data_IF_355167496315
#
_entry.id   IF_355167496315
#
_cell.length_a   1.000
_cell.length_b   1.000
_cell.length_c   1.000
_cell.angle_alpha   90.00
_cell.angle_beta   90.00
_cell.angle_gamma   90.00
#
_symmetry.space_group_name_H-M   'P 1'
#
loop_
_entity.id
_entity.type
_entity.pdbx_description
1 polymer ?
#
# COMPACT_ATOMS: atom_id res chain seq x y z
N UNK A 1 -0.39 -11.33 -9.37
CA UNK A 1 -1.90 -11.31 -9.65
C UNK A 1 -2.52 -10.07 -9.47
N UNK A 2 -2.24 -9.62 -8.38
CA UNK A 2 -2.93 -8.23 -7.91
C UNK A 2 -2.83 -7.45 -8.85
N UNK A 3 -1.73 -6.87 -9.29
CA UNK A 3 -1.84 -5.98 -10.85
C UNK A 3 -2.20 -6.35 -11.67
N UNK A 4 -2.35 -7.50 -12.19
CA UNK A 4 -3.30 -8.11 -13.55
C UNK A 4 -4.57 -7.80 -13.22
N UNK A 5 -5.26 -8.59 -11.63
CA UNK A 5 -6.45 -8.64 -11.38
C UNK A 5 -6.86 -6.64 -11.70
N UNK A 6 -6.52 -6.01 -10.91
CA UNK A 6 -6.77 -4.62 -11.09
C UNK A 6 -6.85 -4.14 -12.64
N UNK A 7 -5.46 -4.12 -13.58
CA UNK A 7 -5.95 -4.10 -14.72
C UNK A 7 -6.85 -4.37 -15.52
N UNK A 8 -7.75 -5.87 -15.06
CA UNK A 8 -8.59 -6.55 -15.72
C UNK A 8 -9.69 -5.63 -15.50
N UNK A 9 -10.00 -5.63 -14.63
CA UNK A 9 -11.17 -5.17 -13.91
C UNK A 9 -11.46 -3.55 -14.11
N UNK A 10 -10.55 -2.64 -14.22
CA UNK A 10 -10.14 -1.14 -14.64
C UNK A 10 -10.98 -1.19 -16.50
N UNK A 11 -10.20 -1.99 -16.80
CA UNK A 11 -10.58 -1.99 -18.65
C UNK A 11 -11.81 -2.95 -18.35
N UNK A 12 -12.26 -3.64 -17.87
CA UNK A 12 -14.00 -4.16 -17.69
C UNK A 12 -14.76 -2.93 -17.31
N UNK A 13 -14.39 -2.20 -16.50
CA UNK A 13 -15.08 -0.83 -16.30
C UNK A 13 -15.55 0.30 -16.79
N UNK A 14 -13.81 0.18 -17.98
CA UNK A 14 -14.00 1.63 -18.71
C UNK A 14 -14.79 1.17 -19.84
N UNK A 15 -14.93 -0.01 -20.44
CA UNK A 15 -15.85 -0.83 -21.28
C UNK A 15 -17.39 -0.45 -20.51
N UNK A 16 -17.91 -0.98 -19.10
CA UNK A 16 -18.72 -0.54 -18.63
C UNK A 16 -19.30 0.34 -17.53
N UNK A 17 -19.01 1.60 -17.77
CA UNK A 17 -19.69 2.89 -17.38
C UNK A 17 -20.91 2.92 -16.10
N UNK A 18 -21.83 1.74 -16.67
CA UNK A 18 -22.91 2.05 -15.95
C UNK A 18 -22.50 1.24 -14.40
N UNK A 19 -21.51 0.48 -14.28
CA UNK A 19 -21.17 -0.69 -13.25
C UNK A 19 -21.27 0.47 -11.88
N UNK A 20 -21.15 1.97 -12.12
CA UNK A 20 -20.56 2.87 -11.41
C UNK A 20 -21.89 3.02 -10.06
N UNK A 21 -23.23 2.74 -11.19
CA UNK A 21 -24.61 2.58 -9.49
C UNK A 21 -24.65 1.79 -9.33
N UNK A 22 -24.02 0.46 -9.62
CA UNK A 22 -23.72 -0.73 -8.34
C UNK A 22 -22.48 -0.26 -7.19
N UNK A 23 -22.11 0.55 -7.29
CA UNK A 23 -21.24 1.02 -6.37
C UNK A 23 -21.85 0.62 -4.52
N UNK A 24 -23.12 0.91 -4.55
CA UNK A 24 -23.47 0.62 -3.38
C UNK A 24 -23.61 -0.33 -2.62
N UNK A 25 -24.12 -1.29 -4.22
CA UNK A 25 -24.27 -2.94 -3.78
C UNK A 25 -23.08 -3.81 -3.52
N UNK A 26 -21.82 -3.14 -3.92
CA UNK A 26 -20.47 -3.46 -4.06
C UNK A 26 -19.79 -3.14 -2.43
N UNK A 27 -20.37 -2.21 -1.90
CA UNK A 27 -20.12 -1.29 -0.82
C UNK A 27 -20.65 -2.50 0.26
N UNK A 28 -22.03 -2.82 0.64
CA UNK A 28 -22.84 -3.66 1.09
C UNK A 28 -22.24 -5.20 0.59
N UNK A 29 -21.45 -5.45 -0.22
CA UNK A 29 -20.78 -6.95 -0.28
C UNK A 29 -19.83 -6.78 0.39
N UNK A 30 -18.84 -6.01 0.51
CA UNK A 30 -17.64 -5.77 1.02
C UNK A 30 -18.11 -5.82 2.62
N UNK A 31 -18.94 -4.89 3.19
CA UNK A 31 -19.12 -5.21 4.33
C UNK A 31 -19.60 -6.61 4.66
N UNK A 32 -20.86 -7.21 4.44
CA UNK A 32 -21.14 -8.17 4.39
C UNK A 32 -19.76 -9.60 4.56
N UNK A 33 -18.76 -9.44 3.34
CA UNK A 33 -17.55 -10.11 3.48
C UNK A 33 -16.78 -9.65 4.91
N UNK A 34 -16.36 -8.99 4.99
CA UNK A 34 -15.69 -8.10 6.35
C UNK A 34 -16.60 -8.78 8.02
N UNK A 35 -17.87 -9.11 7.67
CA UNK A 35 -18.20 -9.68 8.87
C UNK A 35 -18.54 -11.06 8.94
N UNK A 36 -18.86 -11.28 7.90
CA UNK A 36 -18.58 -12.75 7.67
C UNK A 36 -17.14 -13.45 8.33
N UNK A 37 -15.86 -12.38 7.59
CA UNK A 37 -14.91 -13.40 8.16
C UNK A 37 -14.28 -12.70 9.49
N UNK A 38 -15.32 -12.16 10.36
CA UNK A 38 -15.11 -11.32 11.42
C UNK A 38 -14.20 -10.32 11.49
N UNK A 39 -13.50 -9.59 10.38
CA UNK A 39 -12.76 -8.83 10.44
C UNK A 39 -13.16 -7.81 10.41
N UNK A 40 -14.06 -6.79 11.76
CA UNK A 40 -14.73 -5.40 11.99
C UNK A 40 -13.67 -4.86 12.49
N UNK A 41 -13.06 -5.46 12.86
CA UNK A 41 -11.92 -4.50 13.67
C UNK A 41 -10.42 -3.94 12.73
N UNK A 42 -10.71 -4.32 11.89
CA UNK A 42 -9.46 -3.72 10.43
C UNK A 42 -10.02 -2.26 10.36
N UNK A 43 -8.71 -1.92 10.95
CA UNK A 43 -8.25 -0.37 11.04
C UNK A 43 -7.37 -0.08 9.64
N UNK A 44 -7.54 -0.61 8.80
CA UNK A 44 -6.76 -0.51 7.73
C UNK A 44 -5.12 -0.08 7.72
N UNK A 45 -4.40 0.42 6.74
CA UNK A 45 -2.89 0.24 7.36
C UNK A 45 -2.86 0.86 8.68
N UNK A 46 -3.22 1.11 9.54
CA UNK A 46 -3.51 1.58 11.19
C UNK A 46 -3.09 0.39 12.04
N UNK A 47 -3.83 -1.24 11.49
CA UNK A 47 -3.61 -2.23 12.05
C UNK A 47 -2.22 -3.09 12.07
N UNK A 48 -1.68 -2.63 10.66
CA UNK A 48 -0.69 -3.40 10.25
C UNK A 48 0.47 -2.57 10.81
N UNK A 49 0.52 -1.40 11.41
CA UNK A 49 1.46 0.05 11.26
C UNK A 49 1.24 -0.54 13.02
N UNK A 50 -0.12 -1.00 14.03
CA UNK A 50 0.25 -1.01 15.35
C UNK A 50 0.34 -2.56 15.15
N UNK A 51 0.44 -3.77 14.57
CA UNK A 51 0.68 -5.20 14.58
C UNK A 51 2.36 -5.04 15.40
N UNK A 52 3.33 -3.66 14.57
CA UNK A 52 4.44 -3.85 14.91
C UNK A 52 4.72 -2.97 16.24
N UNK A 53 4.58 -2.59 16.61
CA UNK A 53 4.30 -1.36 17.88
C UNK A 53 3.92 -2.48 19.21
N UNK A 54 2.66 -3.00 18.92
CA UNK A 54 2.25 -3.86 19.82
C UNK A 54 1.79 -5.03 19.35
N UNK A 55 2.15 -6.64 20.00
CA UNK A 55 1.78 -7.30 19.31
C UNK A 55 0.40 -7.93 18.97
N UNK A 56 -0.32 -7.17 18.40
CA UNK A 56 -1.65 -7.26 17.90
C UNK A 56 -1.89 -7.87 16.53
N UNK A 57 -2.62 -9.28 16.39
CA UNK A 57 -2.84 -9.79 15.57
C UNK A 57 -2.91 -9.59 14.10
N UNK A 58 -1.97 -9.81 13.54
CA UNK A 58 -2.03 -9.39 11.50
C UNK A 58 -2.70 -10.84 11.07
N UNK A 59 -4.00 -11.15 11.38
CA UNK A 59 -4.42 -12.48 10.54
C UNK A 59 -4.07 -12.44 9.11
N UNK A 60 -3.30 -13.45 8.49
CA UNK A 60 -3.27 -14.12 7.22
C UNK A 60 -4.57 -14.10 6.34
N UNK A 61 -5.81 -14.04 7.02
CA UNK A 61 -7.31 -14.08 6.04
C UNK A 61 -7.67 -12.63 5.76
N UNK A 62 -6.70 -11.75 6.06
CA UNK A 62 -6.86 -9.96 5.67
C UNK A 62 -6.30 -9.85 4.67
N UNK A 63 -5.40 -10.47 3.56
CA UNK A 63 -4.52 -10.38 2.52
C UNK A 63 -5.91 -11.03 1.32
N UNK A 64 -6.35 -12.00 1.14
CA UNK A 64 -7.32 -12.39 0.38
C UNK A 64 -8.62 -10.94 0.42
N UNK A 65 -9.07 -10.96 1.48
CA UNK A 65 -10.04 -9.89 2.21
C UNK A 65 -9.65 -8.89 1.19
N UNK A 66 -8.84 -8.25 1.84
CA UNK A 66 -8.31 -6.54 1.21
C UNK A 66 -7.82 -7.27 -0.66
N UNK A 67 -7.87 -7.85 -0.95
CA UNK A 67 -7.36 -8.49 -2.41
C UNK A 67 -8.89 -8.12 -3.15
N UNK A 68 -10.10 -8.79 -2.64
CA UNK A 68 -11.18 -9.30 -3.42
C UNK A 68 -11.83 -7.45 -3.08
N UNK A 69 -11.76 -7.07 -1.69
CA UNK A 69 -12.41 -5.85 -1.22
C UNK A 69 -11.89 -4.72 -2.21
N UNK A 70 -10.53 -4.58 -2.89
CA UNK A 70 -9.94 -3.55 -3.51
C UNK A 70 -10.33 -3.57 -5.14
N UNK A 71 -10.42 -5.01 -5.55
CA UNK A 71 -11.01 -5.02 -6.96
C UNK A 71 -12.68 -4.87 -6.88
N UNK A 72 -13.61 -5.22 -5.66
CA UNK A 72 -14.70 -4.67 -6.09
C UNK A 72 -14.94 -3.05 -6.23
N UNK A 73 -14.55 -2.44 -5.57
CA UNK A 73 -14.36 -1.29 -5.11
C UNK A 73 -13.80 -0.81 -6.18
N UNK A 74 -12.75 -1.18 -7.13
CA UNK A 74 -12.47 -0.55 -8.56
C UNK A 74 -13.28 -1.00 -9.50
N UNK A 75 -13.97 -2.17 -9.73
CA UNK A 75 -14.75 -2.59 -10.43
C UNK A 75 -16.05 -1.77 -11.03
N UNK A 76 -16.74 -1.30 -9.15
CA UNK A 76 -17.68 -0.16 -9.29
C UNK A 76 -17.25 1.14 -9.42
N UNK A 77 -16.35 1.93 -9.37
CA UNK A 77 -15.47 2.62 -10.07
C UNK A 77 -15.77 3.83 -8.69
N UNK A 78 -15.41 2.55 -7.28
CA UNK A 78 -15.10 3.32 -5.90
C UNK A 78 -13.45 4.36 -6.04
N UNK A 79 -13.33 5.14 -5.35
CA UNK A 79 -11.99 6.19 -5.60
C UNK A 79 -11.28 5.62 -3.99
N UNK A 80 -10.25 4.60 -4.61
CA UNK A 80 -9.92 3.78 -3.08
C UNK A 80 -8.42 3.82 -4.24
N UNK A 81 -7.30 3.35 -3.02
CA UNK A 81 -5.97 4.00 -3.51
C UNK A 81 -5.15 2.13 -3.18
N UNK A 82 -4.02 2.06 -4.01
CA UNK A 82 -3.99 0.60 -4.19
C UNK A 82 -2.99 0.30 -3.07
N UNK A 83 -2.18 1.89 -2.47
CA UNK A 83 -0.86 1.96 -1.75
C UNK A 83 -0.87 0.92 -0.73
N UNK A 84 -2.55 1.43 0.54
CA UNK A 84 -2.46 0.60 1.72
C UNK A 84 -2.62 -0.90 1.19
N UNK A 85 -3.47 -1.13 0.01
CA UNK A 85 -4.08 -2.41 0.07
C UNK A 85 -2.38 -3.37 0.09
N UNK A 86 -1.56 -2.90 -1.20
CA UNK A 86 -0.34 -3.45 -1.02
C UNK A 86 0.51 -4.07 0.34
N UNK A 87 0.13 -2.42 0.73
CA UNK A 87 0.68 -2.74 2.65
C UNK A 87 0.37 -4.28 3.41
N UNK A 88 -0.64 -3.49 3.71
CA UNK A 88 -1.51 -4.53 4.32
C UNK A 88 -1.60 -6.31 3.90
N UNK A 89 -1.49 -6.14 2.60
CA UNK A 89 -1.14 -7.75 2.23
C UNK A 89 -0.21 -8.30 2.38
N UNK A 90 0.64 -7.43 2.15
CA UNK A 90 2.53 -7.83 2.25
C UNK A 90 2.79 -8.10 3.64
N UNK A 91 2.17 -6.80 4.34
CA UNK A 91 2.74 -7.13 5.80
C UNK A 91 1.95 -8.48 6.21
N UNK A 92 0.27 -8.87 6.09
CA UNK A 92 0.00 -9.82 6.72
C UNK A 92 0.35 -11.28 6.21
N UNK A 93 1.25 -11.50 4.94
CA UNK A 93 1.95 -12.62 4.39
C UNK A 93 3.42 -12.38 5.21
N UNK A 94 3.81 -11.65 5.38
CA UNK A 94 5.19 -11.02 6.24
C UNK A 94 4.90 -11.69 7.73
N UNK A 95 4.19 -11.14 8.13
CA UNK A 95 3.53 -11.76 9.60
C UNK A 95 3.50 -13.39 8.99
N UNK A 96 2.68 -13.60 8.50
CA UNK A 96 2.38 -15.22 8.51
C UNK A 96 3.06 -16.38 8.31
N UNK A 97 4.61 -15.59 7.48
CA UNK A 97 5.68 -16.12 7.14
C UNK A 97 6.96 -16.68 8.62
N UNK A 98 7.06 -14.89 9.13
CA UNK A 98 7.32 -14.97 10.87
C UNK A 98 6.85 -16.18 11.50
N UNK A 99 5.38 -15.99 11.59
CA UNK A 99 4.77 -17.00 12.39
C UNK A 99 5.08 -18.74 11.73
N UNK A 100 5.21 -18.83 10.66
CA UNK A 100 5.57 -20.18 10.09
C UNK A 100 7.04 -20.50 10.38
N UNK A 101 7.82 -19.18 10.02
CA UNK A 101 9.65 -19.93 10.74
C UNK A 101 9.93 -19.69 12.41
N UNK A 102 8.62 -19.63 13.27
CA UNK A 102 9.08 -19.58 14.60
C UNK A 102 9.91 -18.50 14.79
N UNK A 103 10.04 -17.32 14.10
CA UNK A 103 10.41 -15.93 14.81
C UNK A 103 10.23 -15.55 15.86
N UNK A 104 10.85 -14.91 16.43
CA UNK A 104 10.92 -14.03 17.97
C UNK A 104 9.79 -13.02 17.62
N UNK A 105 9.36 -12.18 18.65
CA UNK A 105 8.54 -10.78 18.22
C UNK A 105 9.55 -9.90 17.28
N UNK A 106 10.93 -9.47 17.31
CA UNK A 106 11.31 -8.65 16.83
C UNK A 106 11.84 -8.74 15.45
N UNK A 107 11.84 -9.91 15.52
CA UNK A 107 12.14 -10.91 13.92
C UNK A 107 10.84 -10.82 12.85
N UNK A 108 9.24 -11.03 13.71
CA UNK A 108 8.37 -10.85 13.14
C UNK A 108 8.18 -9.56 12.21
N UNK A 109 8.58 -8.34 13.56
CA UNK A 109 8.17 -7.05 13.13
C UNK A 109 9.55 -6.55 11.57
N UNK A 110 10.30 -7.07 11.61
CA UNK A 110 11.32 -7.04 10.40
C UNK A 110 10.14 -8.02 9.54
N UNK A 111 9.77 -8.96 9.48
CA UNK A 111 9.31 -10.00 8.70
C UNK A 111 8.05 -9.18 8.06
N UNK A 112 7.30 -8.77 8.96
CA UNK A 112 6.04 -7.53 8.19
C UNK A 112 6.37 -6.34 7.57
N UNK A 113 7.54 -5.76 8.09
CA UNK A 113 8.10 -4.45 7.25
C UNK A 113 8.92 -4.94 5.75
N UNK A 114 9.19 -6.22 6.22
CA UNK A 114 9.91 -6.93 4.35
C UNK A 114 8.67 -7.21 3.69
N UNK A 115 7.68 -7.70 3.67
CA UNK A 115 6.52 -7.84 3.13
C UNK A 115 5.64 -6.76 2.88
N UNK A 116 5.14 -5.59 3.85
CA UNK A 116 5.04 -4.84 3.28
C UNK A 116 6.05 -4.21 1.85
N UNK A 117 7.35 -3.93 1.91
CA UNK A 117 8.05 -3.63 1.47
C UNK A 117 8.18 -4.42 -0.44
N UNK A 118 8.13 -5.59 0.06
CA UNK A 118 7.79 -6.14 -1.07
C UNK A 118 6.60 -6.35 -2.22
N UNK A 119 5.69 -6.04 -1.30
CA UNK A 119 4.74 -5.91 -2.18
C UNK A 119 4.36 -4.77 -2.48
N UNK A 120 4.99 -3.46 -2.34
CA UNK A 120 5.29 -2.05 -2.52
C UNK A 120 5.91 -2.46 -3.79
N UNK A 121 6.98 -2.86 -3.77
CA UNK A 121 8.14 -2.50 -5.03
C UNK A 121 7.56 -3.44 -5.66
N UNK A 122 7.06 -4.65 -5.82
CA UNK A 122 6.13 -5.46 -6.67
C UNK A 122 5.02 -4.87 -7.61
N UNK A 123 4.33 -3.91 -6.64
CA UNK A 123 3.17 -2.98 -7.93
C UNK A 123 3.54 -1.88 -8.00
N UNK A 124 4.51 -0.96 -7.54
CA UNK A 124 4.61 0.38 -7.70
C UNK A 124 6.38 0.22 -9.03
N UNK A 125 7.17 -0.77 -8.93
CA UNK A 125 8.40 -0.45 -9.37
C UNK A 125 9.40 0.07 -8.85
N UNK A 126 9.39 0.69 -8.09
CA UNK A 126 9.74 1.86 -6.77
C UNK A 126 10.73 0.67 -5.86
N UNK A 127 11.88 -0.08 -5.82
CA UNK A 127 12.49 -0.84 -4.85
C UNK A 127 12.99 -0.20 -4.03
N UNK A 128 13.76 1.15 -3.78
CA UNK A 128 14.49 2.34 -3.19
C UNK A 128 13.57 3.00 -2.49
N UNK A 129 12.59 3.34 -2.66
CA UNK A 129 10.72 3.68 -1.80
C UNK A 129 10.70 3.00 -1.19
N UNK A 130 10.48 1.67 -2.09
CA UNK A 130 9.64 0.73 -0.96
C UNK A 130 10.16 0.40 0.40
N UNK A 131 11.74 0.09 0.42
CA UNK A 131 12.63 -0.31 1.13
C UNK A 131 12.81 0.60 2.58
N UNK A 132 12.46 1.93 2.42
CA UNK A 132 12.46 2.82 3.12
C UNK A 132 10.95 2.87 3.88
N UNK A 133 10.21 2.64 3.06
CA UNK A 133 8.71 3.15 3.53
C UNK A 133 8.18 2.91 4.59
N UNK A 134 8.81 1.57 5.02
CA UNK A 134 7.57 0.96 5.81
C UNK A 134 8.18 1.06 7.32
N UNK A 135 9.71 1.59 7.35
CA UNK A 135 10.81 2.21 8.07
C UNK A 135 9.89 3.32 8.45
N UNK A 136 9.54 4.11 7.59
CA UNK A 136 9.08 5.73 8.50
C UNK A 136 7.76 5.76 8.10
N UNK A 137 6.94 4.72 8.05
CA UNK A 137 5.69 4.24 8.47
C UNK A 137 5.16 3.95 9.69
N UNK A 138 6.41 3.30 10.61
CA UNK A 138 6.46 2.70 11.89
C UNK A 138 6.37 3.44 12.49
N UNK A 139 7.91 4.44 12.24
CA UNK A 139 8.23 5.41 13.64
C UNK A 139 8.98 6.77 12.74
N UNK A 140 7.50 7.72 12.47
CA UNK A 140 8.27 9.26 11.76
C UNK A 140 9.55 9.66 12.49
N UNK A 141 10.54 9.89 11.88
CA UNK A 141 11.90 10.69 12.45
C UNK A 141 12.45 9.57 13.13
N UNK A 142 12.43 8.37 13.00
CA UNK A 142 13.41 7.27 13.71
C UNK A 142 13.46 6.16 13.02
N UNK A 143 14.72 6.14 12.28
CA UNK A 143 14.70 4.72 11.19
C UNK A 143 15.09 3.34 12.28
N UNK A 144 14.48 2.46 11.65
CA UNK A 144 14.61 1.35 12.30
C UNK A 144 16.00 0.66 11.30
N UNK A 145 17.08 0.49 11.83
CA UNK A 145 18.02 0.22 10.93
C UNK A 145 18.15 -1.50 10.67
N UNK A 146 17.49 -2.17 11.79
CA UNK A 146 17.72 -3.26 11.70
C UNK A 146 17.10 -3.86 10.21
N UNK A 147 15.67 -3.51 10.08
CA UNK A 147 15.00 -3.74 9.11
C UNK A 147 15.50 -3.14 7.79
N UNK A 148 16.59 -2.59 7.38
CA UNK A 148 16.67 -1.81 6.27
C UNK A 148 17.63 -3.15 5.57
N UNK A 149 18.56 -3.85 5.30
CA UNK A 149 18.99 -4.22 4.54
C UNK A 149 17.92 -5.58 3.99
N UNK A 150 17.26 -6.14 5.17
CA UNK A 150 16.17 -7.06 4.67
C UNK A 150 15.28 -6.41 3.93
N UNK A 151 14.80 -4.79 4.03
CA UNK A 151 13.45 -4.82 3.22
C UNK A 151 14.26 -4.33 1.90
N UNK A 152 15.70 -3.69 1.64
CA UNK A 152 16.02 -3.65 0.39
C UNK A 152 16.27 -4.99 0.21
N UNK A 153 16.63 -5.99 0.40
CA UNK A 153 16.77 -7.50 -0.46
C UNK A 153 15.20 -7.87 -0.83
N UNK A 154 14.35 -7.51 0.16
CA UNK A 154 13.16 -8.31 0.25
C UNK A 154 12.40 -7.46 -1.34
N UNK A 155 12.67 -5.99 -1.44
CA UNK A 155 12.28 -4.97 -2.42
C UNK A 155 12.55 -5.53 -3.74
N UNK A 156 14.16 -5.50 -3.97
CA UNK A 156 14.84 -5.77 -5.07
C UNK A 156 14.68 -7.11 -5.84
N UNK A 157 14.44 -8.02 -4.96
CA UNK A 157 13.88 -9.92 -5.18
C UNK A 157 12.43 -9.40 -6.10
N UNK A 158 11.37 -8.71 -5.01
CA UNK A 158 9.83 -8.94 -5.16
C UNK A 158 9.91 -7.76 -6.92
N UNK A 159 10.67 -6.53 -7.27
CA UNK A 159 10.67 -5.92 -8.16
C UNK A 159 11.41 -6.60 -9.94
N UNK A 160 12.11 -7.62 -9.22
CA UNK A 160 12.73 -8.77 -10.25
C UNK A 160 11.48 -9.58 -10.49
N UNK A 161 11.09 -9.96 -9.76
CA UNK A 161 10.01 -10.88 -9.93
C UNK A 161 9.01 -10.15 -10.80
N UNK A 162 8.91 -9.23 -10.12
CA UNK A 162 7.26 -8.59 -10.76
C UNK A 162 7.67 -8.02 -12.34
N UNK A 163 8.82 -7.27 -12.41
CA UNK A 163 9.47 -7.39 -13.74
C UNK A 163 9.37 -8.54 -14.72
N UNK A 164 9.82 -9.79 -14.08
CA UNK A 164 9.88 -11.13 -15.17
C UNK A 164 8.27 -11.67 -15.52
N UNK A 165 7.61 -11.02 -14.61
CA UNK A 165 5.82 -11.68 -14.93
C UNK A 165 5.21 -10.48 -15.87
N UNK A 166 5.98 -9.46 -16.07
CA UNK A 166 5.22 -8.45 -17.40
C UNK A 166 4.74 -7.63 -16.47
N UNK A 167 4.91 -7.28 -15.14
CA UNK A 167 4.52 -5.98 -14.44
C UNK A 167 4.76 -4.55 -15.09
N UNK A 168 4.28 -3.78 -15.14
CA UNK A 168 5.08 -2.68 -16.21
C UNK A 168 4.77 -1.69 -14.88
N UNK A 169 5.74 -0.63 -14.45
CA UNK A 169 5.61 0.43 -13.56
C UNK A 169 4.55 1.58 -14.34
N UNK A 170 3.86 1.91 -13.91
CA UNK A 170 3.39 3.47 -14.15
C UNK A 170 4.62 4.76 -14.45
N UNK A 171 4.70 4.68 -15.51
CA UNK A 171 5.66 5.90 -16.01
C UNK A 171 5.01 7.42 -16.16
N UNK A 172 5.28 8.54 -15.87
CA UNK A 172 5.19 9.46 -15.96
C UNK A 172 6.66 10.27 -16.81
N UNK A 173 5.69 10.82 -18.16
CA UNK A 173 6.89 11.27 -19.06
C UNK A 173 7.07 12.32 -18.58
N UNK A 174 8.30 13.46 -17.80
CA UNK A 174 8.43 14.83 -18.18
C UNK A 174 8.96 15.48 -18.75
N UNK A 175 8.65 15.72 -19.94
CA UNK A 175 9.10 16.44 -21.24
C UNK A 175 9.96 17.51 -21.15
N UNK A 176 10.19 18.29 -19.86
CA UNK A 176 11.03 19.30 -19.36
C UNK A 176 11.53 19.42 -18.24
N UNK A 177 12.65 19.05 -17.57
CA UNK A 177 13.06 19.32 -16.10
C UNK A 177 13.75 20.54 -16.12
N UNK A 178 13.35 21.31 -15.29
CA UNK A 178 13.92 22.96 -14.86
C UNK A 178 15.62 22.70 -14.80
N UNK A 179 16.36 23.53 -14.51
CA UNK A 179 17.67 23.25 -14.13
C UNK A 179 17.69 23.81 -12.48
N UNK A 180 18.67 22.95 -11.93
CA UNK A 180 18.63 23.32 -10.68
C UNK A 180 19.12 24.83 -10.42
N UNK A 181 18.15 25.79 -10.03
CA UNK A 181 19.22 27.03 -9.54
C UNK A 181 18.32 27.49 -8.15
N UNK A 182 18.87 28.55 -7.71
CA UNK A 182 17.52 29.38 -6.72
C UNK A 182 16.50 29.30 -6.75
N UNK A 183 16.38 30.07 -7.81
CA UNK A 183 14.90 30.39 -8.26
C UNK A 183 13.94 29.14 -8.11
N UNK A 184 14.20 28.05 -8.76
CA UNK A 184 13.63 26.58 -8.85
C UNK A 184 13.42 26.48 -7.34
N UNK A 185 14.17 26.31 -6.81
CA UNK A 185 14.68 26.26 -5.61
C UNK A 185 13.03 26.54 -4.16
N UNK A 186 13.49 28.69 -4.66
CA UNK A 186 12.28 28.78 -4.34
C UNK A 186 10.50 28.22 -4.48
N UNK A 187 10.89 28.69 -5.81
CA UNK A 187 9.07 27.61 -6.28
C UNK A 187 9.16 26.38 -5.80
N UNK A 188 9.58 25.72 -5.92
CA UNK A 188 9.35 24.53 -5.38
C UNK A 188 9.35 24.40 -3.40
N UNK A 189 10.06 25.37 -2.99
CA UNK A 189 9.49 25.35 -1.43
C UNK A 189 8.03 26.11 -1.51
N UNK A 190 7.80 27.18 -2.43
CA UNK A 190 6.31 27.46 -2.15
C UNK A 190 5.58 26.51 -2.55
N UNK A 191 5.42 25.49 -3.51
CA UNK A 191 5.17 24.59 -4.08
C UNK A 191 4.83 23.67 -2.43
N UNK A 192 5.93 23.49 -2.55
CA UNK A 192 5.73 22.50 -1.16
C UNK A 192 4.85 23.05 0.37
N UNK A 193 5.12 24.07 0.61
CA UNK A 193 3.95 24.68 1.76
C UNK A 193 2.50 24.55 1.41
N UNK A 194 2.26 24.80 0.01
CA UNK A 194 0.75 25.15 -0.60
C UNK A 194 0.09 23.33 -0.38
N UNK A 195 1.14 22.65 -1.03
CA UNK A 195 0.63 21.09 -0.76
C UNK A 195 0.67 20.45 0.75
N UNK A 196 1.43 21.07 1.73
CA UNK A 196 1.38 20.57 3.37
C UNK A 196 -0.08 21.34 3.75
N UNK A 197 -0.02 22.67 3.15
CA UNK A 197 -1.40 23.40 3.56
C UNK A 197 -2.78 22.50 3.36
N UNK A 198 -2.85 22.16 2.07
CA UNK A 198 -4.16 21.43 1.63
C UNK A 198 -3.96 20.02 2.64
N UNK A 199 -2.84 19.16 2.24
CA UNK A 199 -2.85 18.34 3.14
C UNK A 199 -3.03 18.13 4.81
N UNK A 200 -2.95 19.43 5.56
CA UNK A 200 -3.40 19.45 6.72
C UNK A 200 -5.06 19.81 6.76
N UNK A 201 -5.68 20.42 5.79
CA UNK A 201 -7.02 21.13 5.29
C UNK A 201 -7.60 19.57 5.24
N UNK A 202 -6.84 18.69 4.31
CA UNK A 202 -7.84 17.21 3.53
C UNK A 202 -7.50 16.48 5.17
N UNK A 203 -6.74 16.59 6.35
CA UNK A 203 -6.94 15.37 7.18
C UNK A 203 -8.23 16.63 8.23
N UNK A 204 -7.78 17.37 8.58
CA UNK A 204 -8.81 17.88 9.56
C UNK A 204 -10.51 18.06 8.89
N UNK A 205 -10.52 17.93 7.70
CA UNK A 205 -12.39 17.43 7.09
C UNK A 205 -12.45 16.21 7.43
N UNK A 206 -11.39 15.13 7.32
CA UNK A 206 -11.61 13.68 7.10
C UNK A 206 -12.22 13.45 9.07
N UNK A 207 -11.26 13.79 9.82
CA UNK A 207 -10.98 13.55 11.16
C UNK A 207 -12.49 14.50 12.01
N UNK A 208 -13.38 15.34 11.14
CA UNK A 208 -14.60 15.55 11.77
C UNK A 208 -16.00 14.51 11.29
#
# INVERSE_FOLDING_TARGET
AFYFALSLVTVLRTQNTWLIFLLPLGGLGIVAMYRFLHNEKDTGTNLVISAIHSDDELPLRMAPLIFVSTLITHLFGGSAGREGAALQMGGSIGNALGKLFHFDDKDKHVMIMCGMSAAFSALFGTPMAAAILPMEMVSVGVMYYIALVPCVISSLVAHGIAYSFGVSNEMFIIRSIPKFGIMTSIEISVLAILCALVSILFCVLLHK
#
